data_IF_292617828350
#
_entry.id   IF_292617828350
#
_cell.length_a   1.000
_cell.length_b   1.000
_cell.length_c   1.000
_cell.angle_alpha   90.00
_cell.angle_beta   90.00
_cell.angle_gamma   90.00
#
_symmetry.space_group_name_H-M   'P 1'
#
loop_
_entity.id
_entity.type
_entity.pdbx_description
1 polymer ?
#
# COMPACT_ATOMS: atom_id res chain seq x y z
N UNK A 1 13.29 7.80 -23.94
CA UNK A 1 12.40 6.95 -22.91
C UNK A 1 13.27 7.15 -21.59
N UNK A 2 12.97 7.96 -20.57
CA UNK A 2 14.03 7.92 -19.15
C UNK A 2 13.85 6.36 -18.85
N UNK A 3 15.13 5.70 -18.17
CA UNK A 3 15.03 4.57 -17.53
C UNK A 3 14.49 4.56 -16.24
N UNK A 4 13.96 3.76 -16.18
CA UNK A 4 13.55 4.29 -14.36
C UNK A 4 14.76 3.98 -13.44
N UNK A 5 14.73 5.06 -12.97
CA UNK A 5 16.01 5.03 -12.04
C UNK A 5 15.87 4.24 -10.97
N UNK A 6 16.76 2.70 -10.75
CA UNK A 6 16.64 1.58 -9.81
C UNK A 6 16.53 2.65 -8.36
N UNK A 7 15.53 2.75 -7.79
CA UNK A 7 15.99 2.76 -5.80
C UNK A 7 16.73 2.39 -5.67
N UNK A 8 17.78 2.93 -4.81
CA UNK A 8 19.05 2.00 -4.15
C UNK A 8 18.33 1.63 -3.11
N UNK A 9 18.88 0.62 -2.53
CA UNK A 9 17.91 -0.71 -1.79
C UNK A 9 19.07 0.60 -0.37
N UNK A 10 18.52 0.25 1.19
CA UNK A 10 18.97 0.67 1.78
C UNK A 10 19.81 -0.21 2.94
N UNK A 11 19.57 -1.20 2.76
CA UNK A 11 19.74 -2.61 3.75
C UNK A 11 20.18 -3.79 2.59
N UNK A 12 21.23 -4.95 2.26
CA UNK A 12 21.25 -5.78 1.62
C UNK A 12 21.36 -6.84 2.79
N UNK A 13 21.31 -7.84 2.66
CA UNK A 13 21.87 -9.55 2.81
C UNK A 13 22.40 -10.25 2.01
N UNK A 14 23.31 -10.42 2.21
CA UNK A 14 24.19 -11.95 1.28
C UNK A 14 24.51 -12.65 2.05
N UNK A 15 24.62 -14.04 1.78
CA UNK A 15 25.83 -15.17 1.94
C UNK A 15 26.41 -15.37 1.45
N UNK A 16 27.91 -15.26 2.03
CA UNK A 16 29.04 -15.46 1.41
C UNK A 16 29.41 -16.83 2.03
N UNK A 17 29.51 -17.81 0.84
CA UNK A 17 30.00 -19.36 0.73
C UNK A 17 31.54 -19.69 0.49
N UNK A 18 32.30 -20.69 1.18
CA UNK A 18 33.76 -20.67 2.23
C UNK A 18 34.56 -20.41 0.28
N UNK A 19 34.02 -20.33 -0.86
CA UNK A 19 34.48 -20.15 -1.99
C UNK A 19 34.41 -18.81 -2.46
N UNK A 20 33.89 -18.07 -1.61
CA UNK A 20 33.86 -16.77 -1.61
C UNK A 20 32.60 -15.83 -2.52
N UNK A 21 31.75 -17.13 -3.19
CA UNK A 21 30.60 -16.51 -3.62
C UNK A 21 29.62 -15.93 -2.77
N UNK A 22 29.18 -14.70 -2.95
CA UNK A 22 28.45 -13.96 -2.38
C UNK A 22 26.58 -13.82 -3.26
N UNK A 23 25.58 -14.69 -2.41
CA UNK A 23 24.31 -14.59 -3.12
C UNK A 23 23.69 -13.33 -2.17
N UNK A 24 22.88 -12.52 -3.13
CA UNK A 24 22.16 -12.02 -1.96
C UNK A 24 20.73 -12.39 -1.75
N UNK A 25 20.33 -12.65 -0.39
CA UNK A 25 18.98 -13.01 0.35
C UNK A 25 18.21 -12.36 0.45
N UNK A 26 18.79 -10.90 1.09
CA UNK A 26 17.17 -10.22 0.98
C UNK A 26 17.59 -8.49 0.80
N UNK A 27 17.08 -7.95 0.47
CA UNK A 27 16.90 -6.10 0.32
C UNK A 27 15.75 -5.51 1.28
N UNK A 28 15.84 -4.15 1.79
CA UNK A 28 14.30 -3.22 1.87
C UNK A 28 15.69 -1.53 1.62
N UNK A 29 14.45 -1.26 0.76
CA UNK A 29 14.93 -0.12 0.37
C UNK A 29 14.31 1.23 1.88
N UNK A 30 13.75 0.53 2.63
CA UNK A 30 12.93 1.57 3.58
C UNK A 30 13.42 1.18 4.81
N UNK A 31 14.59 0.40 5.29
CA UNK A 31 15.03 -0.28 6.36
C UNK A 31 16.51 -0.60 6.40
N UNK A 32 17.17 0.21 7.39
CA UNK A 32 18.75 -0.22 7.95
C UNK A 32 18.45 -1.19 8.67
N UNK A 33 19.32 -2.47 8.30
CA UNK A 33 19.68 -3.42 9.12
C UNK A 33 21.03 -2.76 10.58
N UNK A 34 20.95 -3.10 11.77
CA UNK A 34 22.46 -2.66 12.59
C UNK A 34 22.56 -4.29 12.61
N UNK A 35 22.33 -5.45 13.20
CA UNK A 35 22.62 -6.23 13.77
C UNK A 35 21.74 -7.81 13.07
N UNK A 36 22.91 -8.72 13.20
CA UNK A 36 21.95 -9.93 12.60
C UNK A 36 22.27 -11.17 13.93
N UNK A 37 21.81 -12.18 13.41
CA UNK A 37 21.75 -13.18 14.43
C UNK A 37 21.47 -14.57 13.41
N UNK A 38 22.26 -15.61 13.64
CA UNK A 38 22.11 -17.01 12.68
C UNK A 38 22.04 -18.18 13.56
N UNK A 39 20.79 -18.68 14.69
CA UNK A 39 20.62 -19.30 15.18
C UNK A 39 20.88 -20.91 14.68
N UNK A 40 20.96 -21.55 13.59
CA UNK A 40 20.59 -22.37 12.50
C UNK A 40 21.56 -21.79 11.47
N UNK A 41 21.76 -23.02 10.44
CA UNK A 41 22.29 -22.68 8.86
C UNK A 41 21.20 -21.83 8.26
N UNK A 42 19.63 -21.77 8.62
CA UNK A 42 18.82 -21.57 7.56
C UNK A 42 18.17 -20.23 8.37
N UNK A 43 17.91 -20.06 9.73
CA UNK A 43 17.32 -19.05 10.41
C UNK A 43 18.27 -17.96 10.42
N UNK A 44 17.80 -16.94 10.04
CA UNK A 44 18.63 -15.86 10.58
C UNK A 44 17.36 -14.46 10.69
N UNK A 45 17.92 -14.06 11.69
CA UNK A 45 17.49 -13.00 12.60
C UNK A 45 18.08 -11.17 12.36
N UNK A 46 16.85 -10.70 11.74
CA UNK A 46 17.66 -8.93 11.56
C UNK A 46 17.45 -8.22 12.24
N UNK A 47 17.75 -7.10 13.30
CA UNK A 47 17.64 -6.15 13.86
C UNK A 47 17.50 -4.85 13.06
N UNK A 48 16.48 -4.03 13.27
CA UNK A 48 16.85 -3.26 12.14
C UNK A 48 16.57 -1.45 13.26
N UNK A 49 16.94 -0.62 12.97
CA UNK A 49 16.89 1.14 13.60
C UNK A 49 16.10 1.93 12.60
N UNK A 50 14.49 1.50 12.23
CA UNK A 50 13.34 1.85 11.98
C UNK A 50 12.58 1.55 12.52
N UNK A 51 12.25 1.85 13.60
CA UNK A 51 11.36 1.35 15.24
C UNK A 51 11.63 -0.03 15.65
N UNK A 52 12.84 -0.52 15.96
CA UNK A 52 13.67 -1.18 16.93
C UNK A 52 12.52 -2.78 16.59
N UNK A 53 12.52 -3.05 15.09
CA UNK A 53 12.04 -4.45 14.87
C UNK A 53 12.69 -5.33 14.28
N UNK A 54 12.54 -6.66 14.96
CA UNK A 54 13.36 -7.61 14.84
C UNK A 54 12.59 -8.80 13.90
N UNK A 55 13.61 -8.96 12.67
CA UNK A 55 12.78 -9.80 11.66
C UNK A 55 12.91 -11.06 11.32
N UNK A 56 12.50 -12.05 10.72
CA UNK A 56 13.27 -13.72 10.92
C UNK A 56 12.94 -13.43 8.98
N UNK A 57 14.18 -14.15 8.44
CA UNK A 57 14.50 -13.94 7.03
C UNK A 57 13.95 -15.80 6.90
N UNK A 58 12.90 -15.61 6.06
CA UNK A 58 11.89 -16.97 5.60
C UNK A 58 13.17 -17.71 4.38
N UNK A 59 12.88 -19.04 4.06
CA UNK A 59 13.12 -19.28 3.06
C UNK A 59 13.36 -18.63 2.02
N UNK A 60 11.81 -18.20 1.18
CA UNK A 60 11.43 -17.92 0.26
C UNK A 60 12.67 -16.80 0.39
N UNK A 61 13.38 -16.18 0.66
CA UNK A 61 13.90 -14.44 0.72
C UNK A 61 13.07 -13.58 1.44
N UNK A 62 11.96 -13.52 2.17
CA UNK A 62 10.88 -12.82 2.10
C UNK A 62 11.28 -12.61 4.14
N UNK A 63 10.89 -11.58 4.42
CA UNK A 63 10.71 -11.12 5.86
C UNK A 63 9.80 -10.49 6.97
N UNK A 64 9.89 -12.03 7.71
CA UNK A 64 8.34 -11.73 8.67
C UNK A 64 9.02 -10.86 9.76
N UNK A 65 8.23 -10.74 10.21
CA UNK A 65 8.31 -9.25 11.73
C UNK A 65 7.58 -10.17 12.61
N UNK A 66 8.72 -10.48 13.41
CA UNK A 66 8.48 -11.63 14.90
C UNK A 66 8.14 -9.93 16.12
N UNK A 67 9.06 -9.54 16.26
CA UNK A 67 8.43 -8.45 17.13
C UNK A 67 9.29 -7.29 16.93
N UNK A 68 8.02 -5.84 17.71
CA UNK A 68 8.35 -4.41 17.83
C UNK A 68 8.70 -3.92 19.13
N UNK A 69 10.16 -4.04 18.93
CA UNK A 69 10.81 -3.58 20.87
C UNK A 69 10.56 -2.05 20.83
N UNK A 70 10.07 -1.63 22.37
CA UNK A 70 9.97 -0.42 22.47
C UNK A 70 11.04 0.63 22.30
N UNK A 71 11.53 0.56 21.45
CA UNK A 71 13.49 1.27 21.10
C UNK A 71 13.21 1.56 19.87
N UNK A 72 14.19 2.76 19.38
CA UNK A 72 14.43 2.71 18.00
C UNK A 72 15.52 1.85 17.27
N UNK A 73 16.20 1.43 17.95
CA UNK A 73 17.40 0.73 17.34
C UNK A 73 17.20 -0.73 18.10
N UNK A 74 17.42 -1.52 17.13
CA UNK A 74 17.87 -3.35 17.70
C UNK A 74 19.51 -3.16 16.78
N UNK A 75 20.36 -2.76 17.97
CA UNK A 75 21.75 -2.61 17.36
C UNK A 75 22.59 -3.59 17.60
N UNK A 76 22.13 -5.57 18.47
CA UNK A 76 22.78 -6.34 18.76
C UNK A 76 21.75 -7.28 18.70
N UNK A 77 22.04 -8.47 18.40
CA UNK A 77 21.24 -9.98 18.47
C UNK A 77 22.37 -10.60 19.07
N UNK A 78 21.92 -11.89 19.82
CA UNK A 78 22.41 -12.70 20.33
C UNK A 78 21.78 -14.31 20.84
N UNK A 79 22.25 -15.23 20.07
CA UNK A 79 21.41 -16.26 20.44
C UNK A 79 22.38 -17.04 21.80
N UNK A 80 21.51 -17.37 22.93
CA UNK A 80 21.60 -18.07 24.20
C UNK A 80 22.05 -18.94 23.89
N UNK A 81 22.76 -19.94 25.06
CA UNK A 81 22.91 -21.07 25.13
C UNK A 81 21.98 -22.08 24.74
N UNK A 82 20.56 -21.91 25.63
CA UNK A 82 19.18 -22.06 25.70
C UNK A 82 18.49 -21.76 24.40
N UNK A 83 19.02 -21.40 23.24
CA UNK A 83 18.17 -20.76 22.02
C UNK A 83 17.45 -19.70 22.36
N UNK A 84 17.40 -19.06 23.59
CA UNK A 84 16.43 -17.92 22.96
C UNK A 84 17.53 -16.62 22.66
N UNK A 85 16.46 -15.75 21.95
CA UNK A 85 17.34 -14.43 21.06
C UNK A 85 17.34 -13.29 21.96
N UNK A 86 18.71 -12.78 22.63
CA UNK A 86 18.57 -11.18 22.74
C UNK A 86 19.21 -10.32 22.19
N UNK A 87 17.98 -9.35 22.53
CA UNK A 87 17.99 -8.32 21.69
C UNK A 87 18.70 -6.97 22.34
N UNK A 88 19.99 -5.94 22.36
CA UNK A 88 20.25 -5.01 22.77
C UNK A 88 19.83 -3.69 22.07
N UNK A 89 19.31 -2.75 22.43
CA UNK A 89 18.70 -1.76 22.09
C UNK A 89 19.37 0.00 22.11
N UNK A 90 19.33 0.63 21.52
CA UNK A 90 20.05 1.76 21.38
C UNK A 90 18.85 3.08 21.49
N UNK A 91 19.23 4.53 21.70
CA UNK A 91 18.20 5.50 21.95
C UNK A 91 17.39 5.55 23.56
N UNK A 92 16.69 4.11 23.38
CA UNK A 92 16.24 3.70 24.63
C UNK A 92 17.07 2.33 25.20
N UNK A 93 17.84 2.25 26.39
CA UNK A 93 18.83 1.58 26.26
C UNK A 93 18.34 0.60 26.90
N UNK A 94 18.08 -0.62 26.01
CA UNK A 94 17.12 -2.30 27.12
C UNK A 94 17.91 -3.45 26.64
N UNK A 95 17.88 -4.45 27.45
CA UNK A 95 17.91 -5.94 27.21
C UNK A 95 16.58 -6.48 26.46
N UNK A 96 16.19 -7.01 25.55
CA UNK A 96 14.96 -8.25 25.42
C UNK A 96 15.54 -9.36 25.31
N UNK A 97 14.76 -10.48 26.10
CA UNK A 97 14.69 -11.49 25.63
C UNK A 97 13.44 -12.19 24.43
N UNK A 98 13.70 -13.01 23.82
CA UNK A 98 12.42 -13.16 22.73
C UNK A 98 12.54 -14.93 22.85
N UNK A 99 12.17 -15.64 23.67
CA UNK A 99 11.70 -16.77 23.52
C UNK A 99 11.55 -17.38 22.28
N UNK A 100 12.47 -18.71 22.51
CA UNK A 100 11.82 -19.68 21.13
C UNK A 100 10.67 -20.26 20.69
N UNK A 101 9.81 -20.37 22.17
CA UNK A 101 8.23 -20.80 22.05
C UNK A 101 7.15 -19.90 21.43
N UNK A 102 6.73 -20.44 20.62
CA UNK A 102 5.61 -19.24 20.06
C UNK A 102 4.47 -19.67 20.94
N UNK A 103 4.28 -18.18 21.00
CA UNK A 103 2.82 -17.76 21.89
C UNK A 103 1.52 -18.07 21.62
N UNK A 104 0.84 -18.32 22.14
CA UNK A 104 -0.57 -18.81 22.11
C UNK A 104 -1.17 -17.57 21.42
N UNK A 105 -0.98 -16.06 21.81
CA UNK A 105 -1.54 -15.52 20.88
C UNK A 105 -0.51 -14.46 20.96
N UNK A 106 -0.61 -13.26 19.33
CA UNK A 106 -0.52 -12.41 19.71
C UNK A 106 -0.64 -10.79 18.96
N UNK A 107 -0.31 -9.77 19.22
CA UNK A 107 -0.82 -8.63 18.81
C UNK A 107 -0.02 -7.46 17.76
N UNK A 108 -0.33 -7.34 16.50
CA UNK A 108 0.11 -6.58 15.65
C UNK A 108 -0.63 -5.15 15.25
N UNK A 109 0.13 -3.93 15.36
CA UNK A 109 -0.17 -2.70 15.25
C UNK A 109 0.23 -1.66 14.08
N UNK A 110 -0.31 -2.09 13.08
CA UNK A 110 -0.32 -1.16 12.29
C UNK A 110 -0.01 0.55 12.26
N UNK A 111 1.02 1.23 11.50
CA UNK A 111 1.03 2.62 11.89
C UNK A 111 -0.31 2.89 11.24
N UNK A 112 -0.75 4.10 11.17
CA UNK A 112 -1.96 4.69 10.69
C UNK A 112 -2.04 5.42 9.62
N UNK A 113 -2.38 5.25 8.37
CA UNK A 113 -2.82 5.55 7.31
C UNK A 113 -3.50 7.31 7.29
N UNK A 114 -2.82 7.71 6.64
CA UNK A 114 -3.45 9.48 6.38
C UNK A 114 -3.79 8.92 4.77
N UNK A 115 -5.21 9.16 4.85
CA UNK A 115 -6.03 9.00 3.42
C UNK A 115 -5.80 10.85 2.73
N UNK A 116 -4.88 11.27 3.46
CA UNK A 116 -4.71 13.02 2.58
C UNK A 116 -5.78 14.20 3.17
N UNK A 117 -6.99 13.41 3.28
CA UNK A 117 -8.08 14.03 3.55
C UNK A 117 -9.08 13.31 4.41
N UNK A 118 -10.65 14.23 4.52
CA UNK A 118 -11.37 12.93 5.03
C UNK A 118 -11.47 12.22 4.32
N UNK A 119 -12.01 10.87 4.68
CA UNK A 119 -12.08 9.40 4.23
C UNK A 119 -13.78 8.69 4.27
N UNK A 120 -13.92 8.29 3.80
CA UNK A 120 -14.92 6.97 4.18
C UNK A 120 -14.59 5.43 3.63
N UNK A 121 -14.27 4.56 4.94
CA UNK A 121 -13.70 3.36 4.76
C UNK A 121 -14.03 2.52 4.00
N UNK A 122 -13.96 1.52 2.90
CA UNK A 122 -14.85 0.69 2.36
C UNK A 122 -14.53 -0.74 3.18
N UNK A 123 -13.92 -1.80 2.70
CA UNK A 123 -13.86 -2.76 2.99
C UNK A 123 -12.35 -3.30 3.44
N UNK A 124 -11.98 -4.04 4.85
CA UNK A 124 -11.11 -4.49 5.30
C UNK A 124 -10.55 -5.98 4.67
N UNK A 125 -9.88 -6.68 4.00
CA UNK A 125 -9.25 -8.26 4.04
C UNK A 125 -7.98 -8.36 4.12
N UNK A 126 -7.74 -9.69 4.02
CA UNK A 126 -6.07 -10.00 4.74
C UNK A 126 -5.57 -11.51 3.83
N UNK A 127 -4.96 -11.20 3.60
CA UNK A 127 -4.10 -12.79 3.05
C UNK A 127 -3.15 -13.19 4.04
N UNK A 128 -3.49 -14.61 4.25
CA UNK A 128 -2.07 -15.88 5.34
C UNK A 128 -2.49 -16.47 5.53
N UNK A 129 -1.84 -17.88 6.15
CA UNK A 129 -2.10 -18.87 5.91
C UNK A 129 -2.73 -19.14 7.98
N UNK A 130 -4.16 -20.13 7.85
CA UNK A 130 -5.20 -20.32 8.40
C UNK A 130 -4.74 -21.67 8.91
N UNK A 131 -3.94 -22.21 9.49
CA UNK A 131 -3.79 -24.01 10.01
C UNK A 131 -5.57 -24.01 10.72
N UNK A 132 -5.31 -25.00 10.98
CA UNK A 132 -6.98 -25.94 11.79
C UNK A 132 -6.28 -25.54 13.43
N UNK A 133 -7.31 -25.15 14.21
CA UNK A 133 -6.96 -24.76 15.34
C UNK A 133 -6.35 -23.03 15.61
N UNK A 134 -6.31 -22.33 14.61
CA UNK A 134 -5.70 -21.02 14.55
C UNK A 134 -7.13 -20.02 14.88
N UNK A 135 -7.13 -18.55 15.01
CA UNK A 135 -7.28 -18.16 14.80
C UNK A 135 -7.05 -16.62 14.47
N UNK A 136 -7.50 -15.45 13.06
CA UNK A 136 -6.72 -14.26 13.47
C UNK A 136 -8.32 -13.34 13.21
N UNK A 137 -8.23 -12.19 13.97
CA UNK A 137 -9.33 -11.39 14.12
C UNK A 137 -8.13 -9.70 13.90
N UNK A 138 -9.07 -8.95 13.24
CA UNK A 138 -9.01 -7.56 12.28
C UNK A 138 -9.73 -7.00 12.85
N UNK A 139 -9.13 -5.51 13.49
CA UNK A 139 -10.14 -4.23 14.12
C UNK A 139 -9.59 -3.39 13.70
N UNK A 140 -10.45 -2.03 13.22
CA UNK A 140 -10.31 -0.96 12.95
C UNK A 140 -10.20 0.14 13.89
N UNK A 141 -9.64 1.24 13.58
CA UNK A 141 -10.09 2.53 14.35
C UNK A 141 -9.59 3.59 13.66
N UNK A 142 -10.55 4.71 13.54
CA UNK A 142 -10.34 5.80 12.65
C UNK A 142 -9.82 7.27 14.00
N UNK A 143 -9.65 8.25 13.00
CA UNK A 143 -9.59 9.46 13.46
C UNK A 143 -8.97 10.79 12.78
N UNK A 144 -9.01 11.81 13.23
CA UNK A 144 -8.36 12.84 12.16
C UNK A 144 -6.64 13.71 13.07
N UNK A 145 -6.34 12.78 13.58
CA UNK A 145 -4.66 12.72 13.79
C UNK A 145 -4.31 11.81 13.78
N UNK A 146 -2.91 11.95 13.41
CA UNK A 146 -1.40 11.16 13.37
C UNK A 146 -0.71 10.31 14.38
N UNK A 147 -0.93 11.46 15.36
CA UNK A 147 -0.37 10.38 16.92
C UNK A 147 -2.13 9.88 17.47
N UNK A 148 -1.74 8.66 18.66
CA UNK A 148 -2.35 8.33 18.72
C UNK A 148 -2.64 9.25 19.92
N UNK A 149 -4.18 9.72 19.96
CA UNK A 149 -4.92 10.86 20.92
C UNK A 149 -6.18 10.68 21.77
N UNK A 150 -6.85 11.02 21.93
CA UNK A 150 -8.09 10.96 22.78
C UNK A 150 -9.15 11.30 21.88
N UNK A 151 -9.17 11.72 20.29
CA UNK A 151 -9.76 11.66 19.52
C UNK A 151 -10.11 11.16 18.48
N UNK A 152 -9.47 10.24 18.59
CA UNK A 152 -9.64 8.37 18.12
C UNK A 152 -11.18 7.66 18.25
N UNK A 153 -11.38 6.99 17.41
CA UNK A 153 -12.80 6.08 17.82
C UNK A 153 -12.49 5.04 18.55
N UNK A 154 -13.20 4.22 19.46
CA UNK A 154 -12.86 3.15 19.72
C UNK A 154 -12.54 2.25 18.52
N UNK A 155 -12.24 0.71 18.96
CA UNK A 155 -11.62 -0.21 18.36
C UNK A 155 -13.14 -1.06 17.85
N UNK A 156 -13.08 -1.33 16.80
CA UNK A 156 -14.24 -2.04 16.03
C UNK A 156 -14.56 -2.93 16.88
N UNK A 157 -15.83 -3.48 16.37
CA UNK A 157 -15.99 -5.31 16.50
C UNK A 157 -14.61 -5.82 15.95
N UNK A 158 -14.41 -7.23 16.67
CA UNK A 158 -13.46 -8.07 15.61
C UNK A 158 -13.83 -8.55 14.07
N UNK A 159 -13.29 -8.22 12.96
CA UNK A 159 -13.39 -8.97 11.67
C UNK A 159 -12.69 -10.16 11.77
N UNK A 160 -13.45 -11.10 11.36
CA UNK A 160 -13.15 -12.70 11.03
C UNK A 160 -12.97 -13.38 9.63
N UNK A 161 -13.55 -12.40 8.81
CA UNK A 161 -13.76 -13.39 7.53
C UNK A 161 -12.63 -12.25 6.57
N UNK A 162 -11.37 -13.24 5.86
CA UNK A 162 -10.57 -12.60 5.35
C UNK A 162 -10.58 -12.39 3.98
N UNK A 163 -11.48 -12.61 3.39
CA UNK A 163 -12.17 -12.64 1.87
C UNK A 163 -12.41 -11.39 1.72
N UNK A 164 -12.84 -10.06 3.13
CA UNK A 164 -13.33 -9.14 3.31
C UNK A 164 -14.98 -8.63 4.05
N UNK A 165 -14.45 -8.00 4.97
CA UNK A 165 -15.54 -7.35 5.61
C UNK A 165 -15.78 -5.60 5.83
N UNK A 166 -17.21 -5.43 6.06
CA UNK A 166 -17.40 -3.87 5.40
C UNK A 166 -16.82 -2.75 6.82
N UNK A 167 -16.27 -2.31 6.57
CA UNK A 167 -14.95 -1.09 7.89
C UNK A 167 -16.59 -0.51 8.33
N UNK A 168 -16.55 -0.40 9.67
CA UNK A 168 -17.72 0.27 10.44
C UNK A 168 -16.96 0.93 11.20
N UNK A 169 -15.48 1.76 11.14
CA UNK A 169 -14.96 2.76 12.05
C UNK A 169 -15.88 3.91 11.11
N UNK A 170 -15.58 5.07 11.93
CA UNK A 170 -16.27 6.35 11.17
C UNK A 170 -15.55 6.93 10.45
N UNK A 171 -16.15 7.63 9.65
CA UNK A 171 -15.10 8.52 8.43
C UNK A 171 -14.50 9.96 9.16
N UNK A 172 -13.22 9.18 8.44
CA UNK A 172 -11.66 10.42 9.08
C UNK A 172 -10.97 10.36 8.48
N UNK A 173 -9.62 11.35 8.82
CA UNK A 173 -8.61 11.20 7.71
C UNK A 173 -7.43 10.05 7.86
N UNK A 174 -7.46 9.54 9.70
CA UNK A 174 -6.45 8.77 9.46
C UNK A 174 -7.39 7.08 10.08
N UNK A 175 -7.20 6.05 9.01
CA UNK A 175 -7.44 4.72 10.02
C UNK A 175 -6.48 4.13 10.26
N UNK A 176 -6.28 3.32 11.05
CA UNK A 176 -5.28 2.43 11.84
C UNK A 176 -6.29 1.01 12.12
N UNK A 177 -5.25 -0.20 11.78
CA UNK A 177 -5.66 -1.48 12.00
C UNK A 177 -4.92 -2.21 12.69
N UNK A 178 -5.61 -3.44 13.86
CA UNK A 178 -4.98 -4.23 14.44
C UNK A 178 -5.45 -5.53 14.16
N UNK A 179 -4.26 -6.61 14.34
CA UNK A 179 -4.69 -7.92 13.83
C UNK A 179 -4.21 -8.77 15.30
N UNK A 180 -5.44 -9.58 15.85
CA UNK A 180 -4.93 -10.45 16.97
C UNK A 180 -4.61 -12.28 16.16
N UNK A 181 -3.96 -12.45 16.61
CA UNK A 181 -3.42 -13.81 16.44
C UNK A 181 -3.54 -14.72 17.07
N UNK A 182 -3.98 -16.12 17.22
CA UNK A 182 -4.57 -17.07 18.79
C UNK A 182 -4.01 -18.15 17.78
N UNK A 183 -3.49 -18.85 18.26
CA UNK A 183 -3.56 -20.72 18.28
C UNK A 183 -3.85 -21.66 19.66
N UNK A 184 -3.99 -22.43 19.40
CA UNK A 184 -4.29 -23.44 20.46
C UNK A 184 -2.48 -24.31 21.20
N UNK A 185 -2.73 -24.35 22.37
CA UNK A 185 -1.15 -24.13 23.07
C UNK A 185 0.07 -25.01 22.46
N UNK A 186 -0.42 -26.32 21.51
CA UNK A 186 0.65 -27.04 20.44
C UNK A 186 0.30 -26.90 19.09
N UNK A 187 -0.58 -25.85 19.49
CA UNK A 187 -1.13 -25.80 17.40
C UNK A 187 0.41 -24.93 16.24
N UNK A 188 -0.02 -25.06 14.99
CA UNK A 188 0.73 -24.05 14.21
C UNK A 188 -0.01 -22.83 14.38
N UNK A 189 1.35 -22.06 14.44
CA UNK A 189 1.04 -20.19 14.89
C UNK A 189 0.13 -19.93 12.95
N UNK A 190 -0.60 -19.54 13.13
CA UNK A 190 -1.28 -18.17 11.61
C UNK A 190 -0.31 -17.34 11.45
N UNK A 191 -0.02 -16.91 9.69
CA UNK A 191 0.78 -16.29 9.04
C UNK A 191 0.02 -15.41 8.89
N UNK A 192 0.32 -14.03 9.10
CA UNK A 192 -0.60 -12.91 8.35
C UNK A 192 0.63 -12.57 7.37
N UNK A 193 0.11 -12.40 5.60
CA UNK A 193 1.42 -11.61 4.80
C UNK A 193 0.77 -10.64 4.36
N UNK A 194 -0.39 -10.12 4.33
CA UNK A 194 -0.81 -8.98 3.83
C UNK A 194 -2.50 -8.12 4.55
N UNK A 195 -2.34 -6.76 4.52
CA UNK A 195 -3.81 -6.37 4.89
C UNK A 195 -3.84 -5.59 3.88
N UNK A 196 -5.26 -5.19 3.15
CA UNK A 196 -6.00 -4.76 1.90
C UNK A 196 -7.06 -3.79 2.74
N UNK A 197 -7.03 -2.60 2.62
CA UNK A 197 -8.00 -1.58 3.12
C UNK A 197 -8.46 -0.72 1.98
N UNK A 198 -9.82 -0.42 1.84
CA UNK A 198 -10.52 -0.03 0.53
C UNK A 198 -11.50 1.14 0.99
N UNK A 199 -10.68 2.52 0.65
CA UNK A 199 -11.42 3.78 0.79
C UNK A 199 -11.88 4.95 -0.24
N UNK A 200 -12.47 5.56 -0.02
CA UNK A 200 -13.15 6.92 -0.77
C UNK A 200 -13.07 8.37 -0.09
N UNK A 201 -11.89 9.03 -0.35
CA UNK A 201 -11.57 10.04 0.04
C UNK A 201 -13.12 11.11 -0.55
N UNK A 202 -13.26 12.13 0.53
CA UNK A 202 -14.12 13.53 -0.25
C UNK A 202 -13.49 14.60 -1.44
N UNK A 203 -14.17 14.26 -2.03
CA UNK A 203 -13.96 15.16 -3.04
C UNK A 203 -13.89 16.73 -2.39
N UNK A 204 -12.68 17.42 -2.84
CA UNK A 204 -12.78 18.62 -2.14
C UNK A 204 -12.21 19.51 -3.60
N UNK A 205 -13.49 21.02 -3.44
CA UNK A 205 -13.20 21.38 -4.59
C UNK A 205 -12.00 22.04 -4.98
N UNK A 206 -11.51 22.14 -6.58
CA UNK A 206 -10.08 22.41 -6.63
C UNK A 206 -9.79 24.03 -6.62
N UNK A 207 -8.76 24.59 -5.52
CA UNK A 207 -8.16 25.73 -5.62
C UNK A 207 -7.17 26.26 -6.84
N UNK A 208 -8.01 26.88 -7.59
CA UNK A 208 -6.87 27.60 -8.72
C UNK A 208 -6.27 28.94 -7.91
N UNK A 209 -4.70 28.11 -7.59
CA UNK A 209 -4.12 29.31 -6.69
C UNK A 209 -3.31 30.47 -8.12
N UNK A 210 -2.74 29.94 -8.93
CA UNK A 210 -2.78 30.73 -10.40
C UNK A 210 -2.98 30.49 -11.74
N UNK A 211 -3.27 31.13 -12.13
CA UNK A 211 -3.79 31.54 -13.59
C UNK A 211 -2.40 32.41 -14.33
N UNK A 212 -1.42 31.73 -14.66
CA UNK A 212 -0.54 32.22 -15.39
C UNK A 212 -0.78 32.82 -17.49
N UNK A 213 -0.85 33.39 -17.68
CA UNK A 213 -1.75 33.99 -19.12
C UNK A 213 0.12 33.93 -19.70
N UNK A 214 0.53 33.15 -20.50
CA UNK A 214 2.04 33.57 -21.15
C UNK A 214 1.88 35.00 -22.58
N UNK A 215 2.07 35.73 -21.88
CA UNK A 215 2.19 36.89 -23.23
C UNK A 215 2.76 36.08 -24.13
N UNK A 216 2.35 35.98 -25.18
CA UNK A 216 3.14 35.31 -26.75
C UNK A 216 3.36 37.15 -27.19
N UNK A 217 4.56 37.32 -27.45
CA UNK A 217 4.81 38.68 -27.87
C UNK A 217 4.27 38.32 -29.45
N UNK A 218 3.26 39.77 -29.65
CA UNK A 218 2.94 39.83 -30.99
C UNK A 218 3.83 39.86 -32.51
N UNK A 219 3.84 38.35 -32.75
CA UNK A 219 4.37 38.64 -33.99
C UNK A 219 3.61 39.32 -34.90
N UNK A 220 4.78 40.77 -35.78
CA UNK A 220 4.51 41.77 -36.39
C UNK A 220 3.70 40.64 -37.56
N UNK A 221 2.65 41.24 -38.16
CA UNK A 221 1.42 40.66 -39.54
C UNK A 221 2.67 39.93 -40.49
N UNK A 222 2.10 39.07 -40.86
CA UNK A 222 2.94 38.12 -42.02
C UNK A 222 2.71 38.90 -43.37
N UNK A 223 3.93 39.58 -43.73
CA UNK A 223 3.73 40.12 -45.16
C UNK A 223 2.59 39.51 -45.79
N UNK A 224 1.72 39.91 -46.75
CA UNK A 224 0.79 39.65 -47.79
C UNK A 224 1.85 38.98 -48.50
N UNK A 225 1.59 37.62 -48.64
CA UNK A 225 1.73 37.03 -50.00
C UNK A 225 0.59 37.15 -51.00
N UNK A 226 1.08 37.61 -51.77
CA UNK A 226 0.23 37.81 -52.84
C UNK A 226 -0.46 36.34 -53.42
N UNK A 227 -1.81 35.70 -53.16
CA UNK A 227 -2.24 35.05 -54.02
C UNK A 227 -1.87 34.76 -55.51
N UNK A 228 -1.52 33.38 -56.07
CA UNK A 228 -1.41 33.78 -56.99
C UNK A 228 -3.35 34.03 -57.24
N UNK A 229 -3.29 34.32 -58.83
CA UNK A 229 -5.40 34.50 -59.25
C UNK A 229 -5.79 32.69 -58.98
N UNK A 230 -6.90 32.43 -58.72
CA UNK A 230 -7.63 31.37 -58.85
C UNK A 230 -7.81 30.90 -60.30
N UNK A 231 -7.60 29.93 -60.38
CA UNK A 231 -7.85 29.61 -62.06
C UNK A 231 -9.68 29.13 -61.75
N UNK A 232 -10.27 29.42 -63.16
CA UNK A 232 -11.64 29.15 -63.16
C UNK A 232 -11.84 27.86 -62.81
N UNK A 233 -13.12 26.98 -61.58
CA UNK A 233 -13.86 26.35 -61.69
C UNK A 233 -14.37 25.80 -63.08
N UNK A 234 -13.94 23.91 -63.12
CA UNK A 234 -15.12 23.91 -63.96
C UNK A 234 -16.57 23.25 -64.06
N UNK A 235 -17.53 23.88 -64.71
CA UNK A 235 -19.23 23.71 -64.24
C UNK A 235 -19.03 22.32 -63.60
N UNK A 236 -19.80 21.55 -62.98
CA UNK A 236 -20.30 20.35 -62.29
C UNK A 236 -21.80 20.11 -63.35
N UNK A 237 -22.64 18.73 -63.36
CA UNK A 237 -23.82 18.60 -64.26
C UNK A 237 -24.76 18.76 -62.86
N UNK A 238 -25.85 19.63 -63.68
CA UNK A 238 -27.20 19.55 -63.45
C UNK A 238 -28.04 19.02 -62.82
N UNK A 239 -28.55 18.72 -61.61
CA UNK A 239 -29.57 17.38 -61.06
C UNK A 239 -31.33 18.16 -61.33
N UNK A 240 -31.92 17.20 -61.96
CA UNK A 240 -32.96 16.98 -61.73
C UNK A 240 -34.24 17.43 -60.99
N UNK A 241 -34.95 18.57 -60.96
CA UNK A 241 -36.07 19.02 -59.87
C UNK A 241 -37.17 17.34 -60.24
N UNK A 242 -37.50 17.29 -58.66
CA UNK A 242 -38.37 16.09 -58.31
C UNK A 242 -39.90 17.12 -58.26
N UNK A 243 -41.28 17.15 -59.10
CA UNK A 243 -41.97 17.33 -58.64
C UNK A 243 -42.84 16.96 -57.70
N UNK A 244 -43.79 17.64 -56.79
CA UNK A 244 -44.76 16.85 -55.63
C UNK A 244 -45.98 16.26 -56.01
N UNK A 245 -46.11 15.38 -55.46
CA UNK A 245 -47.40 14.23 -55.56
C UNK A 245 -48.57 14.62 -54.83
N UNK A 246 -49.68 15.03 -54.96
CA UNK A 246 -50.83 15.15 -54.22
C UNK A 246 -51.82 13.66 -53.48
N UNK A 247 -52.65 14.14 -52.06
CA UNK A 247 -52.92 13.25 -51.56
C UNK A 247 -53.96 11.96 -51.87
N UNK A 248 -54.20 11.26 -51.15
CA UNK A 248 -55.35 10.08 -51.15
C UNK A 248 -55.48 9.76 -49.99
N UNK A 249 -56.96 9.74 -49.71
CA UNK A 249 -57.84 9.31 -48.59
C UNK A 249 -57.85 8.44 -47.95
N UNK A 250 -58.28 8.71 -46.42
CA UNK A 250 -59.54 7.87 -45.85
C UNK A 250 -60.17 6.89 -45.96
N UNK A 251 -60.37 5.93 -44.92
CA UNK A 251 -61.71 5.27 -44.81
C UNK A 251 -61.42 4.49 -43.47
N UNK A 252 -62.51 4.54 -42.54
CA UNK A 252 -62.84 3.66 -41.13
C UNK A 252 -64.00 2.79 -41.66
N UNK A 253 -63.81 1.45 -40.77
CA UNK A 253 -65.25 0.24 -40.48
C UNK A 253 -64.89 -0.20 -39.38
N UNK A 254 -65.95 0.17 -38.47
CA UNK A 254 -66.27 -0.15 -37.63
C UNK A 254 -67.19 -2.19 -37.57
N UNK A 255 -67.32 -2.14 -36.21
CA UNK A 255 -67.93 -3.00 -35.59
C UNK A 255 -67.68 -4.13 -34.30
#
# INVERSE_FOLDING_TARGET
MASPAARKARSMLFRVDPDGVATQLWSSEDETVFSLAVPAEKEVYLGTGDLGKVRHLEEDGSASLVARLPAAQVTSLLVGADGALFAATSNAGGIYSLEKEVSESGTYLSPPKDASSLARWGQIGWIGEMPSGTREEMFTRSGNSAAPDNTRSEWSPAYVAAAGSKVVSPSARFIQWKARLSRESKGISPLLESVSLTYLPSNLPPKVEKIEIPRRPWSRTPRRRRCPNPRPFPKGPSSPILSPRSPASESSRGG
#
